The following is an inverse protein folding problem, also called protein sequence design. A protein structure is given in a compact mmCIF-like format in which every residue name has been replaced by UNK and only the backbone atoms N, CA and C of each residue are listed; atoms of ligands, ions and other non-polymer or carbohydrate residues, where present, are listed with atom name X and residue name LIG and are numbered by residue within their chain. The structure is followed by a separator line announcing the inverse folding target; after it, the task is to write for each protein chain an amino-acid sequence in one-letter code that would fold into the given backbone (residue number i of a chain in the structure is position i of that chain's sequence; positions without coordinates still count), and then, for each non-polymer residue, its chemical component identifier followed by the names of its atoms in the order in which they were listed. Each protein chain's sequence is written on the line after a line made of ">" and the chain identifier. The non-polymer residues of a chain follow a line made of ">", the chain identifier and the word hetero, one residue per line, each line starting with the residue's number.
data_IF_388827287152
#
_entry.id   IF_388827287152
#
_cell.length_a   1.000
_cell.length_b   1.000
_cell.length_c   1.000
_cell.angle_alpha   90.00
_cell.angle_beta   90.00
_cell.angle_gamma   90.00
#
_symmetry.space_group_name_H-M   'P 1'
#
loop_
_entity.id
_entity.type
_entity.pdbx_description
1 polymer ?
#
# COMPACT_ATOMS: atom_id res chain seq x y z
N UNK A 1 40.86 86.13 43.71
CA UNK A 1 40.52 85.02 43.64
C UNK A 1 38.71 84.78 43.42
N UNK A 2 38.73 84.68 42.29
CA UNK A 2 36.89 84.80 41.84
C UNK A 2 36.48 83.43 42.12
N UNK A 3 35.71 83.48 42.57
CA UNK A 3 34.63 81.76 42.87
C UNK A 3 33.89 82.04 41.81
N UNK A 4 33.51 81.09 41.17
CA UNK A 4 32.80 80.85 40.41
C UNK A 4 31.78 79.86 40.91
N UNK A 5 30.47 80.08 41.06
CA UNK A 5 29.65 79.90 41.45
C UNK A 5 28.73 78.72 40.33
N UNK A 6 28.66 77.68 40.51
CA UNK A 6 28.28 76.26 39.76
C UNK A 6 26.78 76.42 39.89
N UNK A 7 25.89 76.54 39.51
CA UNK A 7 24.26 76.98 39.12
C UNK A 7 24.15 75.34 39.19
N UNK A 8 23.76 75.07 40.04
CA UNK A 8 22.79 73.67 39.44
C UNK A 8 21.55 73.42 39.79
N UNK A 9 20.99 73.41 38.05
CA UNK A 9 19.64 73.20 38.16
C UNK A 9 19.30 71.53 38.56
N UNK A 10 18.38 71.80 39.83
CA UNK A 10 17.62 70.74 40.30
C UNK A 10 16.60 71.13 39.58
N UNK A 11 15.93 70.78 38.15
CA UNK A 11 14.53 70.91 37.60
C UNK A 11 13.88 70.02 38.32
N UNK A 12 12.91 70.54 38.97
CA UNK A 12 11.65 69.79 40.23
C UNK A 12 10.85 69.66 38.39
N UNK A 13 10.86 68.39 37.87
CA UNK A 13 9.87 67.83 36.91
C UNK A 13 8.51 68.19 37.49
N UNK A 14 7.87 69.18 36.83
CA UNK A 14 6.21 69.58 37.18
C UNK A 14 5.77 68.45 37.27
N UNK A 15 4.91 68.21 38.36
CA UNK A 15 3.75 67.03 38.61
C UNK A 15 3.08 66.55 37.17
N UNK A 16 2.64 67.97 36.85
CA UNK A 16 1.71 67.81 35.60
C UNK A 16 2.11 67.34 34.07
N UNK A 17 3.82 67.77 33.92
CA UNK A 17 4.86 67.61 33.53
C UNK A 17 5.05 66.29 33.01
N UNK A 18 5.60 65.40 34.14
CA UNK A 18 5.87 64.21 34.66
C UNK A 18 4.93 62.84 34.18
N UNK A 19 3.47 63.34 34.02
CA UNK A 19 2.06 62.69 34.01
C UNK A 19 1.89 62.79 32.60
N UNK A 20 2.10 63.46 31.79
CA UNK A 20 2.26 63.57 30.74
C UNK A 20 3.32 62.84 29.58
N UNK A 21 3.86 63.11 30.41
CA UNK A 21 5.36 62.52 29.74
C UNK A 21 5.05 61.17 29.81
N UNK A 22 4.62 60.40 31.33
CA UNK A 22 4.67 58.63 31.33
C UNK A 22 3.60 58.02 30.44
N UNK A 23 2.27 58.99 30.38
CA UNK A 23 1.24 58.16 29.45
C UNK A 23 1.29 57.96 28.19
N UNK A 24 2.53 59.82 27.62
CA UNK A 24 2.71 59.73 26.10
C UNK A 24 3.56 57.97 26.02
N UNK A 25 4.67 58.18 27.14
CA UNK A 25 5.53 56.59 26.53
C UNK A 25 4.92 55.25 26.78
N UNK A 26 3.74 55.25 27.54
CA UNK A 26 2.73 54.13 27.91
C UNK A 26 2.26 53.92 26.57
N UNK A 27 1.18 54.71 25.88
CA UNK A 27 0.86 54.97 24.28
C UNK A 27 2.14 54.34 23.53
N UNK A 28 2.91 54.96 23.30
CA UNK A 28 4.29 54.23 22.11
C UNK A 28 4.14 53.22 22.39
N UNK A 29 4.87 52.77 23.92
CA UNK A 29 4.82 51.25 23.85
C UNK A 29 4.42 50.33 23.36
N UNK A 30 3.05 50.47 24.03
CA UNK A 30 1.50 49.57 23.57
C UNK A 30 1.58 49.49 22.21
N UNK A 31 1.40 50.74 21.28
CA UNK A 31 1.88 50.61 19.70
C UNK A 31 2.69 50.20 19.31
N UNK A 32 3.78 49.90 19.99
CA UNK A 32 5.23 49.11 19.52
C UNK A 32 4.83 47.62 19.80
N UNK A 33 4.24 47.25 21.26
CA UNK A 33 3.91 46.01 21.44
C UNK A 33 2.62 44.96 20.46
N UNK A 34 1.91 46.33 20.07
CA UNK A 34 0.55 45.90 19.06
C UNK A 34 0.85 45.59 17.97
N UNK A 35 1.91 46.25 17.45
CA UNK A 35 2.34 45.89 15.93
C UNK A 35 3.71 44.69 16.14
N UNK A 36 4.10 44.51 17.19
CA UNK A 36 5.16 43.19 17.07
C UNK A 36 4.39 41.92 17.56
N UNK A 37 3.27 42.17 18.44
CA UNK A 37 2.26 41.02 18.58
C UNK A 37 1.59 40.35 17.26
N UNK A 38 1.12 42.10 16.62
CA UNK A 38 0.12 41.04 15.62
C UNK A 38 1.18 40.54 14.69
N UNK A 39 2.44 41.11 14.24
CA UNK A 39 3.70 40.74 13.39
C UNK A 39 3.83 38.89 13.53
N UNK A 40 3.82 39.09 15.00
CA UNK A 40 3.98 37.56 15.56
C UNK A 40 2.93 36.82 15.06
N UNK A 41 1.66 37.36 15.76
CA UNK A 41 0.26 36.64 15.19
C UNK A 41 0.22 36.41 13.86
N UNK A 42 0.64 37.29 12.55
CA UNK A 42 0.52 36.93 11.45
C UNK A 42 1.71 35.84 11.05
N UNK A 43 3.39 35.90 11.44
CA UNK A 43 3.84 34.95 11.40
C UNK A 43 3.87 34.04 12.02
N UNK A 44 2.83 33.69 12.44
CA UNK A 44 2.42 32.10 13.13
C UNK A 44 0.79 31.59 12.39
N UNK A 45 0.62 32.54 11.56
CA UNK A 45 -0.91 31.74 11.38
C UNK A 45 -0.78 32.00 9.51
N UNK A 46 0.87 32.17 8.92
CA UNK A 46 1.05 32.64 7.77
C UNK A 46 1.15 31.25 6.55
N UNK A 47 0.85 29.79 7.31
CA UNK A 47 0.62 28.69 6.88
C UNK A 47 -1.23 28.58 7.48
N UNK A 48 -1.97 28.89 6.16
CA UNK A 48 -3.26 28.08 5.99
C UNK A 48 -2.93 27.05 6.98
N UNK A 49 -3.79 26.82 8.41
CA UNK A 49 -3.28 25.62 9.21
C UNK A 49 -4.90 24.52 8.51
N UNK A 50 -4.11 24.03 6.84
CA UNK A 50 -4.43 22.99 6.08
C UNK A 50 -4.50 22.11 7.46
N UNK A 51 -5.55 21.52 8.45
CA UNK A 51 -5.42 20.59 9.03
C UNK A 51 -5.70 18.91 8.38
N UNK A 52 -5.09 18.34 8.14
CA UNK A 52 -5.31 16.95 7.62
C UNK A 52 -5.58 16.14 8.86
N UNK A 53 -6.20 15.06 8.88
CA UNK A 53 -7.04 14.03 9.16
C UNK A 53 -7.17 12.81 8.77
N UNK A 54 -6.44 11.78 9.12
CA UNK A 54 -6.64 10.78 9.19
C UNK A 54 -7.24 9.98 9.72
N UNK A 55 -7.47 8.64 9.38
CA UNK A 55 -7.75 7.70 9.95
C UNK A 55 -7.58 5.83 9.20
N UNK A 56 -6.64 5.30 10.54
CA UNK A 56 -6.66 3.89 10.25
C UNK A 56 -7.32 2.65 11.02
N UNK A 57 -7.45 2.29 9.94
CA UNK A 57 -7.99 1.00 10.54
C UNK A 57 -7.65 -0.67 9.79
N UNK A 58 -7.28 -1.47 10.23
CA UNK A 58 -7.11 -2.62 9.76
C UNK A 58 -7.84 -2.89 8.59
N UNK A 59 -6.84 -3.62 7.63
CA UNK A 59 -7.02 -4.40 6.69
C UNK A 59 -8.26 -5.46 6.17
N UNK A 60 -8.90 -5.51 5.11
CA UNK A 60 -9.01 -7.34 5.37
C UNK A 60 -8.05 -7.97 5.20
N UNK A 61 -8.49 -9.73 5.29
CA UNK A 61 -7.13 -10.52 4.83
C UNK A 61 -6.56 -11.20 6.14
N UNK A 62 -5.93 -11.97 5.78
CA UNK A 62 -5.47 -12.91 6.76
C UNK A 62 -3.84 -12.20 6.62
N UNK A 63 -3.31 -12.40 8.22
CA UNK A 63 -1.93 -11.97 8.38
C UNK A 63 -0.70 -13.06 8.32
N UNK A 64 -0.26 -13.22 7.32
CA UNK A 64 0.56 -14.45 7.52
C UNK A 64 2.05 -14.90 7.51
N UNK A 65 2.86 -15.50 7.02
CA UNK A 65 3.94 -15.37 7.23
C UNK A 65 4.87 -15.04 5.46
N UNK A 66 3.55 -14.80 4.85
CA UNK A 66 4.14 -14.55 2.75
C UNK A 66 4.26 -13.49 3.77
N UNK A 67 4.67 -12.18 2.26
CA UNK A 67 5.37 -10.67 2.41
C UNK A 67 4.31 -10.04 1.69
N UNK A 68 3.40 -9.94 1.28
CA UNK A 68 1.89 -9.67 0.32
C UNK A 68 0.99 -9.42 1.33
N UNK A 69 0.69 -9.54 2.80
CA UNK A 69 -0.77 -9.15 3.28
C UNK A 69 -1.07 -7.76 3.54
N UNK A 70 -1.88 -7.44 3.15
CA UNK A 70 -2.54 -6.23 3.51
C UNK A 70 -2.87 -5.50 5.25
N UNK A 71 -2.20 -4.89 5.34
CA UNK A 71 -2.26 -4.40 6.45
C UNK A 71 -3.01 -3.63 7.07
N UNK A 72 -3.09 -2.09 6.58
CA UNK A 72 -4.09 -1.29 7.09
C UNK A 72 -4.81 -0.31 6.28
N UNK A 73 -6.07 -0.20 6.42
CA UNK A 73 -6.20 0.76 5.26
C UNK A 73 -6.10 2.42 6.11
N UNK A 74 -6.33 3.49 5.38
CA UNK A 74 -5.86 4.50 5.93
C UNK A 74 -6.32 5.34 5.18
N UNK A 75 -7.68 6.36 5.53
CA UNK A 75 -8.15 7.27 5.26
C UNK A 75 -8.20 8.77 4.85
N UNK A 76 -8.29 9.62 4.34
CA UNK A 76 -7.97 11.22 4.05
C UNK A 76 -9.34 11.59 4.70
N UNK A 77 -9.84 11.74 6.13
CA UNK A 77 -10.97 12.45 6.68
C UNK A 77 -11.50 13.65 6.39
N UNK A 78 -9.88 14.57 6.52
CA UNK A 78 -9.88 16.11 5.93
C UNK A 78 -8.80 16.71 5.43
N UNK A 79 -8.68 17.53 5.11
CA UNK A 79 -7.62 17.89 3.78
C UNK A 79 -7.71 18.26 2.67
N UNK A 80 -6.37 18.80 1.73
CA UNK A 80 -6.53 19.26 0.72
C UNK A 80 -6.18 18.00 -0.94
N UNK A 81 -6.43 18.14 -2.12
CA UNK A 81 -5.81 17.26 -2.53
C UNK A 81 -3.95 16.68 -2.39
N UNK A 82 -3.61 15.89 -2.23
CA UNK A 82 -2.45 15.73 -1.75
C UNK A 82 -1.44 15.04 -3.44
N UNK A 83 -0.46 15.61 -4.03
CA UNK A 83 0.26 14.95 -5.04
C UNK A 83 1.00 13.90 -4.65
N UNK A 84 0.83 12.51 -4.91
CA UNK A 84 1.78 11.35 -4.36
C UNK A 84 3.15 11.81 -4.77
N UNK A 85 3.73 12.46 -5.31
CA UNK A 85 5.03 12.78 -5.32
C UNK A 85 5.41 13.69 -4.19
N UNK A 86 4.88 14.13 -3.59
CA UNK A 86 5.35 14.97 -1.98
C UNK A 86 5.05 14.69 -0.83
N UNK A 87 4.50 13.02 -0.78
CA UNK A 87 3.99 12.17 0.27
C UNK A 87 5.38 11.04 0.35
N UNK A 88 5.73 11.07 1.49
CA UNK A 88 6.16 10.02 2.19
C UNK A 88 5.44 9.31 2.88
N UNK A 89 5.08 7.73 2.47
CA UNK A 89 4.12 6.78 3.62
C UNK A 89 5.42 5.86 4.26
N UNK A 90 5.29 5.99 5.71
CA UNK A 90 6.13 5.00 6.37
C UNK A 90 5.29 4.35 7.75
N UNK A 91 5.94 3.08 7.72
CA UNK A 91 5.27 2.02 8.58
C UNK A 91 6.10 1.44 9.58
N UNK A 92 5.64 1.98 10.46
CA UNK A 92 6.41 1.17 11.82
C UNK A 92 5.30 -0.01 12.65
N UNK A 93 6.01 -1.39 12.40
CA UNK A 93 5.15 -2.63 13.47
C UNK A 93 5.89 -2.45 14.70
N UNK A 94 4.98 -2.75 15.40
CA UNK A 94 5.37 -3.43 17.29
C UNK A 94 6.56 -1.84 17.66
N UNK A 95 6.28 -0.63 17.07
CA UNK A 95 7.06 0.20 17.86
C UNK A 95 8.68 0.09 17.55
N UNK A 96 8.66 -1.01 15.89
CA UNK A 96 10.10 -0.80 15.82
C UNK A 96 10.38 0.10 14.71
N UNK A 97 12.04 -0.19 13.93
CA UNK A 97 12.08 1.53 13.18
C UNK A 97 11.15 1.42 11.97
N UNK A 98 10.57 2.88 11.54
CA UNK A 98 9.93 2.97 10.50
C UNK A 98 10.54 2.72 9.15
N UNK A 99 9.32 1.90 8.30
CA UNK A 99 10.24 1.89 7.05
C UNK A 99 9.69 2.44 5.83
N UNK A 100 9.88 2.81 5.28
CA UNK A 100 9.46 3.53 3.91
C UNK A 100 8.59 2.14 2.74
N UNK A 101 6.77 3.12 2.74
CA UNK A 101 6.49 2.40 1.81
C UNK A 101 6.21 2.68 0.92
N UNK A 102 6.86 1.97 -0.48
CA UNK A 102 6.64 2.88 -1.78
C UNK A 102 5.16 3.47 -2.19
N UNK A 103 5.00 4.04 -2.98
CA UNK A 103 3.92 5.31 -3.40
C UNK A 103 3.35 4.22 -4.62
N UNK A 104 1.97 4.84 -4.84
CA UNK A 104 1.11 4.20 -6.16
C UNK A 104 2.03 4.52 -7.07
N UNK A 105 1.67 2.82 -7.61
CA UNK A 105 2.53 2.71 -8.82
C UNK A 105 4.42 2.61 -8.98
N UNK A 106 4.77 2.96 -7.61
CA UNK A 106 5.92 2.17 -7.82
C UNK A 106 6.60 1.24 -6.71
N UNK A 107 7.28 0.27 -6.93
CA UNK A 107 8.45 -1.04 -6.30
C UNK A 107 8.84 -0.96 -5.24
N UNK A 108 9.41 0.14 -4.99
CA UNK A 108 10.51 0.28 -4.02
C UNK A 108 10.14 0.67 -2.36
N UNK A 109 10.47 -0.55 -1.90
CA UNK A 109 9.53 0.22 -0.17
C UNK A 109 9.08 -1.24 0.05
N UNK A 110 9.49 -1.61 1.65
CA UNK A 110 8.95 -2.68 2.53
C UNK A 110 7.44 -3.17 2.51
N UNK A 111 6.84 -1.73 2.07
CA UNK A 111 5.55 -2.00 2.11
C UNK A 111 5.03 -1.29 0.46
N UNK A 112 3.82 -1.56 0.36
CA UNK A 112 3.47 -0.86 -0.98
C UNK A 112 2.24 -0.06 -0.76
N UNK A 113 1.47 1.01 -1.05
CA UNK A 113 -0.08 2.25 -1.18
C UNK A 113 -0.25 1.55 -2.67
N UNK A 114 -1.81 1.01 -2.08
CA UNK A 114 -2.32 0.74 -3.01
C UNK A 114 -3.88 1.68 -2.88
N UNK A 115 -3.56 2.51 -4.24
CA UNK A 115 -4.85 3.46 -4.29
C UNK A 115 -6.21 2.70 -4.38
N UNK A 116 -7.20 3.28 -3.85
CA UNK A 116 -8.72 2.62 -4.48
C UNK A 116 -9.14 3.07 -5.71
N UNK A 117 -9.04 4.08 -6.12
CA UNK A 117 -8.95 4.67 -7.50
C UNK A 117 -8.07 5.19 -7.84
N UNK A 118 -7.64 4.39 -8.94
CA UNK A 118 -5.71 5.08 -10.11
C UNK A 118 -5.98 6.51 -10.11
N UNK A 119 -6.80 7.43 -10.23
CA UNK A 119 -7.18 8.14 -11.52
C UNK A 119 -6.71 9.73 -11.66
N UNK A 120 -6.33 9.98 -9.72
CA UNK A 120 -6.14 11.06 -9.66
C UNK A 120 -4.54 11.66 -9.64
N UNK A 121 -3.60 10.62 -9.96
CA UNK A 121 -2.00 10.97 -8.80
C UNK A 121 -2.13 11.94 -8.28
N UNK A 122 -2.83 11.63 -7.09
CA UNK A 122 -3.24 12.63 -5.53
C UNK A 122 -4.46 11.56 -4.22
N UNK A 123 -3.90 11.62 -3.69
CA UNK A 123 -4.58 11.32 -2.36
C UNK A 123 -5.79 12.38 -2.27
N UNK A 124 -6.51 11.96 -2.71
CA UNK A 124 -8.44 13.09 -1.98
C UNK A 124 -9.12 12.82 -0.85
N UNK A 125 -9.84 13.99 -0.43
CA UNK A 125 -10.27 13.36 0.83
C UNK A 125 -11.70 12.95 0.65
N UNK A 126 -11.35 11.79 2.10
CA UNK A 126 -12.49 10.72 1.68
C UNK A 126 -12.14 9.35 0.71
N UNK A 127 -10.76 9.70 0.10
CA UNK A 127 -10.16 8.46 -0.02
C UNK A 127 -9.86 7.51 0.01
N UNK A 128 -9.84 6.58 0.55
CA UNK A 128 -8.83 5.64 1.14
C UNK A 128 -7.57 4.40 0.46
N UNK A 129 -6.44 3.98 1.24
CA UNK A 129 -5.79 3.59 0.67
C UNK A 129 -5.32 2.30 1.41
N UNK A 130 -5.24 1.25 0.76
CA UNK A 130 -4.45 0.19 1.34
C UNK A 130 -3.01 0.05 1.77
N UNK A 131 -2.50 0.12 2.61
CA UNK A 131 -0.66 -0.41 2.99
C UNK A 131 -0.99 -1.73 3.15
N UNK A 132 -0.10 -2.30 2.04
CA UNK A 132 0.45 -3.85 2.27
C UNK A 132 1.95 -3.94 2.12
N UNK A 133 1.95 -5.23 2.21
CA UNK A 133 3.62 -5.91 2.43
C UNK A 133 4.41 -6.03 1.33
N UNK A 134 5.43 -5.73 0.83
CA UNK A 134 5.94 -5.44 -0.14
C UNK A 134 7.40 -6.42 -0.62
N UNK A 135 7.12 -7.57 -0.26
CA UNK A 135 8.44 -8.54 -0.45
C UNK A 135 9.28 -8.79 0.77
N UNK A 136 8.75 -7.86 1.79
CA UNK A 136 9.11 -8.19 2.90
C UNK A 136 7.83 -8.59 4.16
N UNK A 137 8.56 -9.10 4.95
CA UNK A 137 7.00 -9.76 6.01
C UNK A 137 7.76 -9.09 7.03
N UNK A 138 6.44 -8.10 7.50
CA UNK A 138 6.42 -6.89 8.29
C UNK A 138 5.67 -7.41 9.72
N UNK A 139 4.83 -8.20 9.51
CA UNK A 139 3.76 -8.52 10.17
C UNK A 139 3.22 -9.69 10.28
N UNK A 140 3.60 -10.68 11.24
CA UNK A 140 3.25 -12.18 11.91
C UNK A 140 1.45 -12.18 12.38
N UNK A 141 0.71 -13.33 12.76
CA UNK A 141 0.22 -13.69 13.47
C UNK A 141 -1.51 -12.79 13.60
N UNK A 142 -1.87 -13.15 14.54
CA UNK A 142 -3.58 -12.91 15.08
C UNK A 142 -3.26 -11.30 15.03
N UNK A 143 -2.76 -10.58 15.23
CA UNK A 143 -2.47 -8.90 15.29
C UNK A 143 -1.27 -8.23 15.55
N UNK A 144 -1.11 -7.11 14.62
CA UNK A 144 -0.03 -6.75 14.86
C UNK A 144 -0.20 -5.32 14.86
N UNK A 145 0.84 -4.34 16.37
CA UNK A 145 0.32 -3.17 16.43
C UNK A 145 1.01 -2.21 15.21
N UNK A 146 0.43 -1.29 14.37
CA UNK A 146 0.98 -0.53 13.20
C UNK A 146 0.83 1.13 13.38
N UNK A 147 1.87 1.58 13.61
CA UNK A 147 1.72 2.84 13.41
C UNK A 147 1.98 3.39 11.91
N UNK A 148 1.42 4.41 11.37
CA UNK A 148 1.21 4.99 10.26
C UNK A 148 1.72 6.55 10.22
N UNK A 149 2.50 6.53 9.50
CA UNK A 149 4.09 8.05 9.22
C UNK A 149 3.51 8.89 7.81
N UNK A 150 2.39 10.03 7.83
CA UNK A 150 2.37 10.63 6.35
C UNK A 150 3.56 11.53 6.79
N UNK A 151 4.16 11.61 5.99
CA UNK A 151 5.18 13.25 5.61
C UNK A 151 5.39 13.83 4.18
N UNK A 152 4.48 15.03 4.39
CA UNK A 152 4.93 15.82 3.35
C UNK A 152 6.37 16.18 2.95
N UNK A 153 6.96 15.90 1.84
CA UNK A 153 8.81 15.76 1.83
C UNK A 153 8.79 17.23 1.53
N UNK A 154 8.30 17.97 1.01
CA UNK A 154 8.64 19.00 0.30
C UNK A 154 8.97 20.12 1.22
N UNK A 155 8.11 20.01 2.24
CA UNK A 155 8.05 21.08 3.38
C UNK A 155 8.30 20.47 4.75
N UNK A 156 8.47 18.95 4.87
CA UNK A 156 9.13 18.57 5.94
C UNK A 156 8.48 18.11 7.03
N UNK A 157 7.13 18.48 6.60
CA UNK A 157 5.60 18.40 7.81
C UNK A 157 5.45 16.65 7.78
N UNK A 158 4.87 16.91 9.02
CA UNK A 158 4.35 15.18 9.31
C UNK A 158 2.59 15.63 9.31
N UNK A 159 2.10 14.97 8.39
CA UNK A 159 0.95 15.18 8.31
C UNK A 159 -0.43 14.41 9.31
N UNK A 160 0.44 13.16 9.06
CA UNK A 160 -0.40 12.27 10.36
C UNK A 160 1.11 11.34 11.31
N UNK A 161 0.31 11.02 12.06
CA UNK A 161 0.82 9.94 13.40
C UNK A 161 0.32 9.18 14.00
N UNK A 162 -0.33 8.26 13.14
CA UNK A 162 -1.38 7.55 14.25
C UNK A 162 -1.07 5.88 14.35
N UNK A 163 -2.08 5.58 15.20
CA UNK A 163 -1.61 3.99 15.35
C UNK A 163 -2.92 3.22 15.36
N UNK A 164 -3.04 1.83 14.70
CA UNK A 164 -4.01 1.11 14.71
C UNK A 164 -3.64 -0.36 15.13
N UNK A 165 -4.05 -1.17 15.49
CA UNK A 165 -4.42 -2.73 15.37
C UNK A 165 -4.89 -3.50 13.80
N UNK A 166 -3.39 -3.78 13.69
CA UNK A 166 -4.10 -4.70 12.05
C UNK A 166 -4.60 -6.01 12.62
N UNK A 167 -5.71 -6.70 12.26
CA UNK A 167 -6.19 -7.75 12.73
C UNK A 167 -6.40 -8.99 11.62
N UNK A 168 -5.81 -10.16 11.74
CA UNK A 168 -6.12 -11.42 10.88
C UNK A 168 -7.08 -11.90 10.65
N UNK A 169 -8.32 -11.27 9.83
CA UNK A 169 -9.51 -11.36 9.88
C UNK A 169 -9.70 -12.70 8.22
N UNK A 170 -9.77 -13.57 8.15
CA UNK A 170 -9.99 -14.43 7.30
C UNK A 170 -11.27 -14.04 6.50
N UNK A 171 -11.09 -14.00 5.37
CA UNK A 171 -12.01 -13.69 3.94
C UNK A 171 -12.75 -14.71 3.85
N UNK A 172 -14.19 -14.41 4.03
CA UNK A 172 -14.32 -15.30 3.00
C UNK A 172 -14.17 -16.30 1.76
N UNK A 173 -14.31 -17.23 1.79
CA UNK A 173 -13.55 -18.22 0.58
C UNK A 173 -14.36 -17.70 -0.51
N UNK A 174 -13.72 -16.67 -1.45
CA UNK A 174 -14.26 -16.44 -2.38
C UNK A 174 -13.40 -17.04 -3.76
N UNK A 175 -14.36 -17.93 -4.12
CA UNK A 175 -13.86 -18.66 -5.63
C UNK A 175 -12.98 -18.28 -6.54
N UNK A 176 -12.99 -16.91 -6.27
CA UNK A 176 -12.44 -16.11 -7.11
C UNK A 176 -11.33 -15.70 -7.57
N UNK A 177 -10.20 -15.75 -6.16
CA UNK A 177 -9.21 -15.49 -5.60
C UNK A 177 -8.29 -16.30 -6.44
N UNK A 178 -8.61 -17.60 -6.65
CA UNK A 178 -7.97 -19.05 -7.48
C UNK A 178 -7.52 -18.34 -8.62
N UNK A 179 -8.26 -17.24 -9.19
CA UNK A 179 -8.46 -17.52 -11.01
C UNK A 179 -7.51 -16.19 -11.44
N UNK A 180 -7.19 -16.29 -12.69
CA UNK A 180 -6.08 -15.92 -13.31
C UNK A 180 -6.10 -14.56 -14.48
N UNK A 181 -6.13 -13.70 -14.60
CA UNK A 181 -6.39 -12.80 -16.01
C UNK A 181 -5.58 -13.47 -17.13
N UNK A 182 -6.81 -13.71 -18.12
CA UNK A 182 -6.36 -14.52 -19.02
C UNK A 182 -6.69 -13.47 -20.21
N UNK A 183 -5.97 -13.12 -21.14
CA UNK A 183 -5.98 -12.82 -22.46
C UNK A 183 -6.39 -14.03 -23.55
N UNK A 184 -7.38 -13.60 -24.16
CA UNK A 184 -8.33 -14.43 -25.12
C UNK A 184 -8.11 -14.54 -26.41
N UNK A 185 -6.88 -13.81 -26.80
CA UNK A 185 -6.30 -13.43 -27.85
C UNK A 185 -4.93 -13.58 -28.15
N UNK A 186 -4.22 -13.15 -27.05
CA UNK A 186 -2.66 -13.38 -27.07
C UNK A 186 -2.27 -14.79 -26.12
N UNK A 187 -3.33 -15.42 -25.28
CA UNK A 187 -3.03 -16.34 -24.52
C UNK A 187 -2.33 -16.12 -23.43
N UNK A 188 -2.26 -14.60 -23.27
CA UNK A 188 -1.59 -14.13 -22.27
C UNK A 188 -1.96 -14.54 -20.54
N UNK A 189 -1.07 -14.50 -19.72
CA UNK A 189 -1.90 -15.24 -18.54
C UNK A 189 -0.91 -14.61 -17.13
N UNK A 190 -1.76 -13.56 -16.29
CA UNK A 190 -1.13 -12.68 -15.41
C UNK A 190 -1.82 -13.46 -13.84
N UNK A 191 -1.17 -13.18 -12.95
CA UNK A 191 -1.36 -14.50 -11.58
C UNK A 191 -1.85 -12.96 -10.94
N UNK A 192 -2.44 -13.39 -9.77
CA UNK A 192 -2.92 -12.28 -8.38
C UNK A 192 -1.53 -11.91 -8.28
N UNK A 193 -0.45 -12.56 -8.12
CA UNK A 193 0.87 -12.89 -7.29
C UNK A 193 2.21 -11.37 -8.60
N UNK A 194 1.67 -11.65 -9.47
CA UNK A 194 2.38 -10.89 -10.49
C UNK A 194 1.87 -9.41 -10.20
N UNK A 195 0.68 -9.01 -9.61
CA UNK A 195 0.01 -7.49 -9.94
C UNK A 195 0.63 -7.32 -8.35
N UNK A 196 0.47 -8.19 -7.20
CA UNK A 196 0.47 -7.96 -6.03
C UNK A 196 2.22 -7.44 -5.82
N UNK A 197 3.42 -8.22 -5.94
CA UNK A 197 4.68 -7.55 -6.24
C UNK A 197 5.25 -6.26 -6.84
N UNK A 198 4.41 -4.98 -6.92
CA UNK A 198 4.51 -4.23 -7.08
C UNK A 198 4.23 -3.34 -8.67
N UNK A 199 3.01 -4.33 -8.59
CA UNK A 199 2.01 -3.88 -10.05
C UNK A 199 2.53 -4.01 -11.45
N UNK A 200 1.48 -4.48 -12.38
CA UNK A 200 1.79 -4.79 -13.16
C UNK A 200 1.97 -3.85 -14.81
N UNK A 201 2.57 -3.86 -15.67
CA UNK A 201 2.57 -2.23 -16.33
C UNK A 201 0.82 -1.99 -17.01
N UNK A 202 0.08 -2.82 -17.08
CA UNK A 202 -1.15 -2.73 -17.82
C UNK A 202 -2.04 -2.50 -16.71
N UNK A 203 -2.22 -3.69 -15.18
CA UNK A 203 -3.12 -3.77 -14.93
C UNK A 203 -2.41 -3.47 -13.10
N UNK A 204 -3.72 -2.98 -12.37
CA UNK A 204 -3.31 -3.14 -10.74
C UNK A 204 -5.06 -3.93 -9.97
N UNK A 205 -4.33 -4.00 -8.60
CA UNK A 205 -5.03 -4.55 -8.08
C UNK A 205 -5.93 -3.35 -7.02
N UNK A 206 -7.61 -3.43 -7.60
CA UNK A 206 -8.31 -2.60 -7.11
C UNK A 206 -7.96 -2.78 -5.26
N UNK A 207 -8.15 -1.67 -4.45
CA UNK A 207 -8.19 -2.06 -2.74
C UNK A 207 -9.94 -2.86 -2.26
N UNK A 208 -9.86 -3.83 -1.52
CA UNK A 208 -10.52 -5.02 -1.16
C UNK A 208 -12.02 -4.16 -0.57
N UNK A 209 -11.41 -2.67 -0.21
CA UNK A 209 -12.28 -2.23 0.73
C UNK A 209 -13.57 -1.29 -0.21
N UNK A 210 -13.10 -1.27 -1.72
CA UNK A 210 -14.24 -0.92 -2.28
C UNK A 210 -15.82 -1.85 -2.83
N UNK A 211 -16.82 -0.83 -2.54
CA UNK A 211 -17.75 -2.03 -2.00
C UNK A 211 -18.70 -2.11 -4.44
N UNK A 212 -18.18 -1.14 -4.68
CA UNK A 212 -18.74 -1.12 -6.11
C UNK A 212 -18.37 -2.18 -7.04
N UNK A 213 -16.99 -3.09 -6.63
CA UNK A 213 -16.93 -4.28 -7.40
C UNK A 213 -16.97 -5.42 -6.48
N UNK A 214 -16.68 -6.39 -7.17
CA UNK A 214 -16.81 -8.06 -7.00
C UNK A 214 -15.58 -8.34 -6.82
N UNK A 215 -14.94 -8.49 -5.57
CA UNK A 215 -13.12 -8.72 -5.75
C UNK A 215 -13.09 -10.34 -6.15
N UNK A 216 -11.85 -10.23 -5.88
CA UNK A 216 -11.05 -9.27 -6.42
C UNK A 216 -11.35 -8.89 -8.16
N UNK A 217 -10.53 -7.52 -7.71
CA UNK A 217 -11.12 -6.25 -8.65
C UNK A 217 -9.36 -5.88 -9.50
N UNK A 218 -9.47 -5.72 -10.88
CA UNK A 218 -8.65 -5.54 -11.07
C UNK A 218 -8.92 -4.63 -12.70
N UNK A 219 -7.82 -3.24 -12.14
CA UNK A 219 -8.39 -2.00 -12.80
C UNK A 219 -7.08 -1.89 -14.35
N UNK A 220 -7.66 -1.76 -15.72
CA UNK A 220 -6.77 -1.73 -16.75
C UNK A 220 -6.11 -0.26 -16.83
N UNK A 221 -4.98 0.34 -16.71
CA UNK A 221 -4.76 1.69 -16.66
C UNK A 221 -4.76 2.06 -17.77
N UNK A 222 -4.31 1.47 -18.84
CA UNK A 222 -4.92 1.84 -20.46
C UNK A 222 -5.92 2.43 -20.97
N UNK A 223 -6.60 0.81 -20.30
CA UNK A 223 -8.03 1.26 -21.00
C UNK A 223 -9.21 1.80 -19.89
N UNK A 224 -8.83 2.32 -18.84
CA UNK A 224 -10.02 2.90 -17.81
C UNK A 224 -11.13 2.09 -17.44
N UNK A 225 -11.38 0.67 -17.64
CA UNK A 225 -12.09 -0.45 -16.92
C UNK A 225 -11.63 -1.04 -15.86
N UNK A 226 -12.67 -1.52 -15.83
CA UNK A 226 -12.62 -2.65 -14.12
C UNK A 226 -13.07 -3.99 -14.79
N UNK A 227 -12.15 -4.93 -14.12
CA UNK A 227 -12.53 -6.42 -14.23
C UNK A 227 -12.54 -6.94 -13.25
N UNK A 228 -13.68 -7.71 -12.86
CA UNK A 228 -14.02 -8.07 -11.55
C UNK A 228 -14.26 -9.42 -11.45
N UNK A 229 -15.03 -10.32 -10.65
CA UNK A 229 -15.32 -11.17 -10.05
C UNK A 229 -16.95 -11.47 -10.88
N UNK A 230 -17.27 -10.55 -11.14
CA UNK A 230 -18.82 -10.67 -11.53
C UNK A 230 -18.84 -11.62 -12.69
N UNK A 231 -19.95 -12.66 -12.84
CA UNK A 231 -20.23 -13.30 -14.16
C UNK A 231 -20.25 -12.61 -15.63
N UNK A 232 -19.45 -12.90 -16.48
CA UNK A 232 -18.98 -12.31 -17.67
C UNK A 232 -18.48 -10.77 -17.48
N UNK A 233 -17.50 -10.74 -16.45
CA UNK A 233 -16.64 -9.81 -16.64
C UNK A 233 -15.79 -9.29 -17.29
N UNK A 234 -15.43 -8.71 -18.17
CA UNK A 234 -14.26 -8.58 -19.46
C UNK A 234 -13.96 -7.34 -19.43
N UNK A 235 -12.62 -6.89 -20.28
CA UNK A 235 -11.97 -5.59 -20.45
C UNK A 235 -11.57 -6.12 -21.80
N UNK A 236 -11.53 -5.63 -23.05
CA UNK A 236 -11.18 -5.84 -24.30
C UNK A 236 -11.60 -7.30 -24.62
N UNK A 237 -10.30 -7.93 -24.62
CA UNK A 237 -10.17 -9.79 -24.73
C UNK A 237 -9.70 -10.17 -22.83
N UNK A 238 -9.82 -9.78 -22.02
CA UNK A 238 -9.28 -10.25 -21.16
C UNK A 238 -10.65 -10.86 -20.16
N UNK A 239 -10.20 -11.82 -19.38
CA UNK A 239 -10.79 -11.98 -18.87
C UNK A 239 -10.70 -12.82 -17.15
N UNK A 240 -11.13 -12.87 -16.33
CA UNK A 240 -11.00 -13.98 -15.44
C UNK A 240 -11.40 -15.02 -15.36
N UNK A 241 -10.46 -16.39 -15.69
CA UNK A 241 -10.98 -17.68 -15.90
C UNK A 241 -10.32 -18.36 -14.47
N UNK A 242 -10.41 -19.69 -13.91
CA UNK A 242 -9.92 -20.54 -13.64
C UNK A 242 -8.46 -20.96 -14.48
N UNK A 243 -7.38 -21.01 -14.17
CA UNK A 243 -6.00 -21.56 -14.35
C UNK A 243 -5.85 -23.12 -14.97
N UNK A 244 -6.94 -23.20 -16.35
CA UNK A 244 -7.01 -24.33 -16.93
C UNK A 244 -5.70 -25.09 -16.68
N UNK A 245 -5.98 -26.10 -15.91
CA UNK A 245 -5.31 -27.59 -16.00
C UNK A 245 -5.84 -28.21 -16.83
N UNK A 246 -4.98 -28.87 -18.34
CA UNK A 246 -5.75 -29.32 -19.11
C UNK A 246 -6.13 -30.71 -18.94
N UNK A 247 -7.48 -30.96 -18.44
CA UNK A 247 -8.33 -32.24 -18.22
C UNK A 247 -9.23 -31.98 -19.72
N UNK A 248 -8.05 -33.50 -20.19
CA UNK A 248 -8.71 -34.16 -21.34
C UNK A 248 -9.93 -34.79 -20.83
N UNK A 249 -11.30 -34.65 -21.58
CA UNK A 249 -12.38 -35.25 -21.21
C UNK A 249 -12.05 -37.01 -21.79
N UNK A 250 -12.52 -37.54 -20.58
CA UNK A 250 -12.44 -39.10 -20.63
C UNK A 250 -13.56 -39.32 -20.94
N UNK A 251 -14.23 -39.58 -21.99
CA UNK A 251 -14.90 -40.23 -23.10
C UNK A 251 -14.70 -41.66 -21.92
N UNK A 252 -15.98 -42.39 -22.05
CA UNK A 252 -16.04 -43.93 -20.98
C UNK A 252 -16.17 -44.64 -21.97
N UNK A 253 -15.44 -45.93 -22.52
CA UNK A 253 -15.44 -46.70 -23.75
C UNK A 253 -14.90 -47.91 -23.15
N UNK A 254 -15.56 -48.38 -22.80
CA UNK A 254 -15.40 -50.43 -21.85
C UNK A 254 -14.57 -51.23 -22.56
N UNK A 255 -14.27 -51.56 -21.56
CA UNK A 255 -13.76 -53.38 -22.03
C UNK A 255 -12.70 -54.02 -22.62
N UNK A 256 -11.57 -54.73 -21.63
CA UNK A 256 -11.50 -56.46 -21.40
C UNK A 256 -9.94 -56.66 -21.13
N UNK A 257 -9.86 -57.97 -20.49
CA UNK A 257 -9.25 -58.31 -19.57
C UNK A 257 -7.69 -58.98 -19.82
N UNK A 258 -6.93 -59.30 -19.13
CA UNK A 258 -5.59 -60.12 -19.49
C UNK A 258 -4.88 -60.00 -18.30
N UNK A 259 -4.50 -60.69 -17.43
CA UNK A 259 -3.23 -61.01 -16.55
C UNK A 259 -1.86 -61.48 -17.35
N UNK A 260 -0.95 -61.23 -17.62
CA UNK A 260 0.33 -61.86 -17.13
C UNK A 260 1.63 -61.36 -16.12
N UNK A 261 2.41 -61.61 -15.44
CA UNK A 261 3.55 -61.46 -14.67
C UNK A 261 4.40 -61.87 -15.34
N UNK A 262 5.84 -60.99 -15.10
CA UNK A 262 7.20 -61.32 -14.40
C UNK A 262 8.27 -60.48 -14.32
N UNK A 263 8.83 -60.84 -13.24
CA UNK A 263 9.68 -59.49 -12.56
C UNK A 263 11.22 -59.05 -13.15
N UNK A 264 11.48 -58.63 -12.66
CA UNK A 264 13.01 -58.13 -12.59
C UNK A 264 12.92 -56.80 -11.54
N UNK A 265 13.76 -57.15 -10.67
CA UNK A 265 14.93 -56.72 -9.73
C UNK A 265 15.65 -55.22 -9.89
N UNK A 266 15.79 -54.55 -9.23
CA UNK A 266 16.65 -53.46 -8.75
C UNK A 266 16.11 -52.02 -7.46
N UNK A 267 16.36 -52.45 -6.68
CA UNK A 267 16.42 -50.72 -5.71
C UNK A 267 15.32 -50.24 -5.20
N UNK A 268 14.93 -50.38 -3.55
CA UNK A 268 14.45 -49.78 -3.09
C UNK A 268 14.75 -48.18 -2.88
N UNK A 269 13.85 -47.26 -4.00
CA UNK A 269 13.52 -45.88 -3.96
C UNK A 269 11.88 -45.98 -4.16
N UNK A 270 10.88 -45.73 -3.16
CA UNK A 270 9.77 -45.50 -3.84
C UNK A 270 9.44 -44.43 -4.53
N UNK A 271 9.10 -45.27 -5.71
CA UNK A 271 8.92 -44.70 -7.35
C UNK A 271 7.96 -43.58 -6.78
N UNK A 272 7.88 -42.44 -7.44
CA UNK A 272 6.85 -41.30 -7.13
C UNK A 272 5.22 -42.38 -7.53
N UNK A 273 4.54 -41.76 -6.38
CA UNK A 273 3.37 -42.44 -6.42
C UNK A 273 2.72 -41.70 -7.44
N UNK A 274 2.34 -42.60 -8.67
CA UNK A 274 1.62 -42.29 -9.97
C UNK A 274 0.14 -41.55 -9.62
N UNK A 275 -0.42 -41.59 -8.46
CA UNK A 275 -1.74 -40.76 -7.71
C UNK A 275 -1.22 -39.20 -6.89
N UNK A 276 -0.26 -38.65 -7.57
CA UNK A 276 0.69 -37.56 -7.25
C UNK A 276 -0.70 -36.87 -7.93
N UNK A 277 -1.62 -36.10 -8.33
CA UNK A 277 -2.53 -35.39 -9.08
C UNK A 277 -1.77 -34.82 -9.85
N UNK A 278 -2.42 -34.32 -10.81
CA UNK A 278 -2.11 -33.46 -11.70
C UNK A 278 -2.52 -31.80 -11.54
N UNK A 279 -2.93 -31.91 -10.46
CA UNK A 279 -2.57 -30.36 -9.83
C UNK A 279 -1.80 -29.79 -9.74
N UNK A 280 -0.73 -30.06 -9.31
CA UNK A 280 0.65 -29.31 -8.99
C UNK A 280 1.05 -28.55 -10.17
N UNK A 281 1.48 -27.07 -10.21
CA UNK A 281 2.51 -26.81 -10.76
C UNK A 281 3.53 -26.64 -10.44
N UNK A 282 5.12 -26.64 -11.12
CA UNK A 282 5.90 -26.44 -10.87
C UNK A 282 6.60 -24.88 -11.07
N UNK A 283 6.22 -23.85 -9.78
CA UNK A 283 6.80 -22.74 -10.31
C UNK A 283 8.54 -22.31 -9.79
N UNK A 284 9.10 -22.06 -10.68
CA UNK A 284 10.61 -21.54 -10.64
C UNK A 284 10.32 -20.01 -9.71
N UNK A 285 10.97 -19.99 -8.59
CA UNK A 285 10.71 -18.63 -7.37
C UNK A 285 11.71 -17.64 -8.33
N UNK A 286 12.72 -18.03 -9.11
CA UNK A 286 13.59 -17.09 -9.69
C UNK A 286 13.73 -16.69 -11.01
N UNK A 287 12.54 -17.46 -11.68
CA UNK A 287 12.68 -16.67 -13.17
C UNK A 287 10.93 -16.48 -13.44
N UNK A 288 10.33 -17.03 -12.49
CA UNK A 288 8.94 -16.60 -12.16
C UNK A 288 8.51 -17.55 -13.43
N UNK A 289 8.99 -18.53 -14.04
CA UNK A 289 7.87 -19.52 -14.58
C UNK A 289 7.17 -20.67 -14.07
N UNK A 290 6.20 -20.93 -14.93
CA UNK A 290 5.64 -21.67 -13.71
C UNK A 290 5.32 -23.04 -15.30
N UNK A 291 5.74 -23.85 -14.67
CA UNK A 291 5.75 -25.51 -15.79
C UNK A 291 4.58 -26.41 -15.14
N UNK A 292 3.55 -27.18 -16.58
CA UNK A 292 2.86 -27.85 -15.89
C UNK A 292 3.94 -29.44 -16.11
N UNK A 293 3.24 -30.71 -15.24
CA UNK A 293 3.63 -31.32 -14.98
C UNK A 293 3.60 -32.27 -16.50
N UNK A 294 2.91 -31.62 -17.65
CA UNK A 294 2.94 -32.23 -19.03
C UNK A 294 3.62 -31.38 -19.79
N UNK A 295 4.45 -30.12 -19.35
CA UNK A 295 5.59 -29.59 -19.82
C UNK A 295 6.59 -29.62 -19.68
N UNK A 296 7.06 -30.19 -18.74
CA UNK A 296 8.35 -31.26 -18.53
C UNK A 296 8.26 -32.82 -19.14
N UNK A 297 7.18 -32.95 -19.07
CA UNK A 297 6.93 -34.91 -20.30
C UNK A 297 7.63 -34.12 -21.63
N UNK A 298 7.00 -33.03 -22.22
CA UNK A 298 7.41 -32.84 -23.34
C UNK A 298 8.21 -31.77 -23.94
N UNK A 299 9.03 -31.70 -22.80
CA UNK A 299 10.17 -30.98 -23.04
C UNK A 299 10.32 -29.58 -23.17
N UNK A 300 9.33 -28.48 -23.05
CA UNK A 300 9.03 -27.08 -22.83
C UNK A 300 9.51 -26.65 -21.88
N UNK A 301 10.06 -27.32 -20.55
CA UNK A 301 10.44 -27.26 -19.23
C UNK A 301 11.86 -26.78 -18.98
N UNK A 302 12.49 -26.60 -20.28
CA UNK A 302 13.87 -26.13 -20.29
C UNK A 302 15.28 -26.86 -19.27
N UNK A 303 15.22 -26.95 -18.41
CA UNK A 303 16.02 -27.50 -17.24
C UNK A 303 15.82 -28.61 -16.14
N UNK A 304 14.30 -28.79 -15.96
CA UNK A 304 13.46 -29.56 -15.57
C UNK A 304 13.27 -30.80 -16.16
N UNK A 305 13.28 -31.95 -14.96
CA UNK A 305 13.35 -33.56 -15.89
C UNK A 305 12.58 -34.32 -14.62
N UNK A 306 11.84 -34.80 -15.05
CA UNK A 306 10.73 -35.73 -14.37
C UNK A 306 11.78 -37.13 -13.80
N UNK A 307 12.03 -36.98 -12.08
CA UNK A 307 12.87 -38.24 -11.88
C UNK A 307 11.88 -39.47 -11.07
N UNK A 308 11.94 -40.34 -11.83
CA UNK A 308 10.81 -41.75 -11.22
C UNK A 308 11.61 -41.87 -9.87
#
# INVERSE_FOLDING_TARGET
>A
MRQIKRVNYEKAVSPVIATILMVAITVVLSGVLYVWAANLAESNTDGTFEMYTFSATSAPGELTSDSNDNLVIVTMDQGQDINWAKLSVKLSVAGAASVSCAGPGETTGACIVLESEPDGGAWDVGEAVTIKENGVDLCDGDTCEISVKIINERDGVTLDDSSTIAESTPLPPNPCYSKVLYNTQTHEVITKSTIDEGGHSTWMLLSESSTDYVHPAYYHKSMHQVLDCSEGSMVGSWILTEMQSGGGDSSDGGSDDGSSDSGGDSGDEPAADPNCGDDFMLYNYQTHQAYTQQDVIDGNAGDWVMVD
#
